data_IF_817561542473
#
_entry.id   IF_817561542473
#
_cell.length_a   1.000
_cell.length_b   1.000
_cell.length_c   1.000
_cell.angle_alpha   90.00
_cell.angle_beta   90.00
_cell.angle_gamma   90.00
#
_symmetry.space_group_name_H-M   'P 1'
#
loop_
_entity.id
_entity.type
_entity.pdbx_description
1 polymer ?
#
# COMPACT_ATOMS: atom_id res chain seq x y z
N UNK A 1 -20.63 13.19 -9.32
CA UNK A 1 -19.27 12.27 -9.34
C UNK A 1 -19.68 10.77 -9.39
N UNK A 2 -19.12 9.72 -10.67
CA UNK A 2 -20.00 8.77 -10.98
C UNK A 2 -18.53 7.46 -10.46
N UNK A 3 -18.87 6.45 -10.07
CA UNK A 3 -18.01 5.26 -9.88
C UNK A 3 -17.48 4.50 -10.95
N UNK A 4 -15.93 4.73 -11.22
CA UNK A 4 -14.93 4.46 -11.87
C UNK A 4 -13.84 3.25 -11.35
N UNK A 5 -13.65 2.46 -12.29
CA UNK A 5 -12.73 1.55 -12.41
C UNK A 5 -11.02 2.51 -11.80
N UNK A 6 -10.35 1.52 -10.63
CA UNK A 6 -9.90 2.25 -9.89
C UNK A 6 -8.37 3.33 -10.89
N UNK A 7 -7.76 2.59 -11.46
CA UNK A 7 -6.97 2.41 -12.11
C UNK A 7 -7.10 3.88 -13.35
N UNK A 8 -8.14 3.85 -13.65
CA UNK A 8 -8.47 5.55 -14.20
C UNK A 8 -8.26 6.66 -13.48
N UNK A 9 -8.17 6.69 -12.19
CA UNK A 9 -8.27 7.56 -11.30
C UNK A 9 -6.49 8.20 -11.18
N UNK A 10 -5.42 6.70 -11.55
CA UNK A 10 -4.50 7.07 -11.28
C UNK A 10 -3.89 8.45 -11.65
N UNK A 11 -4.12 9.18 -12.70
CA UNK A 11 -3.80 10.27 -13.52
C UNK A 11 -4.14 11.56 -12.69
N UNK A 12 -5.66 11.37 -11.99
CA UNK A 12 -6.71 12.51 -11.64
C UNK A 12 -5.85 12.47 -10.09
N UNK A 13 -5.29 11.61 -9.60
CA UNK A 13 -5.01 11.53 -8.05
C UNK A 13 -3.44 11.89 -7.91
N UNK A 14 -2.63 11.61 -8.72
CA UNK A 14 -1.13 12.44 -9.11
C UNK A 14 -0.67 13.56 -7.37
N UNK A 15 -1.70 14.33 -7.78
CA UNK A 15 -1.15 15.57 -6.41
C UNK A 15 -1.54 14.66 -5.32
N UNK A 16 -2.52 14.46 -4.48
CA UNK A 16 -2.12 13.44 -3.54
C UNK A 16 -1.34 12.61 -3.17
N UNK A 17 -0.92 11.31 -4.65
CA UNK A 17 -0.13 11.02 -4.41
C UNK A 17 1.27 11.34 -4.19
N UNK A 18 1.89 12.36 -4.52
CA UNK A 18 2.51 13.22 -4.41
C UNK A 18 2.80 13.62 -3.15
N UNK A 19 1.47 14.27 -2.69
CA UNK A 19 1.48 14.67 -1.80
C UNK A 19 2.32 13.81 0.11
N UNK A 20 1.32 12.64 -0.46
CA UNK A 20 1.78 11.71 0.42
C UNK A 20 3.49 10.50 0.17
N UNK A 21 3.92 11.23 -0.77
CA UNK A 21 5.24 10.53 -0.91
C UNK A 21 6.29 11.78 -0.54
N UNK A 22 5.97 13.02 -0.71
CA UNK A 22 6.34 14.12 0.02
C UNK A 22 6.57 13.80 1.67
N UNK A 23 5.43 13.50 2.38
CA UNK A 23 5.38 13.24 3.48
C UNK A 23 6.12 11.86 4.00
N UNK A 24 6.03 11.00 3.09
CA UNK A 24 6.59 9.86 3.39
C UNK A 24 8.49 10.27 3.46
N UNK A 25 8.85 11.04 2.89
CA UNK A 25 10.15 10.99 2.79
C UNK A 25 10.36 12.41 3.83
N UNK A 26 9.82 13.37 4.35
CA UNK A 26 9.77 14.49 5.29
C UNK A 26 10.25 13.09 6.90
N UNK A 27 8.75 11.82 6.94
CA UNK A 27 9.26 11.10 7.50
C UNK A 27 10.57 10.43 7.82
N UNK A 28 11.80 10.52 6.70
CA UNK A 28 12.79 9.29 6.99
C UNK A 28 12.56 8.46 5.87
N UNK A 29 11.30 8.06 5.03
CA UNK A 29 11.26 6.82 4.19
C UNK A 29 11.73 7.71 2.42
N UNK A 30 12.57 8.07 2.30
CA UNK A 30 12.98 7.94 0.81
C UNK A 30 12.63 7.10 -0.44
N UNK A 31 12.92 5.82 -0.42
CA UNK A 31 12.71 4.94 -1.08
C UNK A 31 11.87 4.42 -1.39
N UNK A 32 10.14 4.88 -1.67
CA UNK A 32 8.39 4.52 -1.51
C UNK A 32 8.86 5.34 -2.55
N UNK A 33 8.31 4.19 -4.18
CA UNK A 33 7.80 4.90 -5.21
C UNK A 33 6.60 4.91 -4.93
N UNK A 34 5.71 5.56 -6.54
CA UNK A 34 4.37 5.88 -6.64
C UNK A 34 3.86 4.19 -6.69
N UNK A 35 4.70 3.82 -7.53
CA UNK A 35 4.36 2.28 -7.95
C UNK A 35 4.53 1.38 -6.93
N UNK A 36 5.26 0.80 -5.48
CA UNK A 36 4.64 0.54 -4.33
C UNK A 36 3.28 1.08 -3.59
N UNK A 37 3.42 2.85 -3.96
CA UNK A 37 2.54 2.82 -2.55
C UNK A 37 0.54 3.01 -3.98
N UNK A 38 0.95 2.67 -4.50
CA UNK A 38 -0.63 2.30 -5.43
C UNK A 38 -0.67 0.83 -5.65
N UNK A 39 0.42 -0.03 -5.67
CA UNK A 39 0.10 -1.32 -5.20
C UNK A 39 -0.32 -1.46 -3.97
N UNK A 40 0.13 -1.29 -3.00
CA UNK A 40 -0.35 -1.59 -1.36
C UNK A 40 -1.76 -1.12 -1.37
N UNK A 41 -2.21 0.10 -1.77
CA UNK A 41 -3.58 0.49 -1.95
C UNK A 41 -4.44 -0.91 -2.53
N UNK A 42 -3.90 -0.87 -4.37
CA UNK A 42 -4.52 -2.11 -4.40
C UNK A 42 -4.91 -3.32 -3.71
N UNK A 43 -3.84 -3.48 -2.66
CA UNK A 43 -3.77 -4.90 -2.12
C UNK A 43 -4.24 -4.97 -0.67
N UNK A 44 -4.56 -3.86 0.04
CA UNK A 44 -4.58 -3.48 1.59
C UNK A 44 -5.86 -2.96 1.01
N UNK A 45 -6.46 -1.70 0.64
CA UNK A 45 -7.78 -0.82 0.29
C UNK A 45 -8.65 -1.59 -0.10
N UNK A 46 -8.20 -1.48 -1.38
CA UNK A 46 -9.44 -2.12 -2.59
C UNK A 46 -9.02 -3.08 -3.53
N UNK A 47 -9.09 -4.60 -2.32
CA UNK A 47 -8.80 -5.53 -2.71
C UNK A 47 -10.20 -6.01 -3.06
N UNK A 48 -10.87 -5.74 -2.76
CA UNK A 48 -12.55 -5.99 -2.92
C UNK A 48 -13.51 -4.98 -3.73
N UNK A 49 -13.22 -3.67 -3.84
CA UNK A 49 -13.76 -3.02 -4.18
C UNK A 49 -13.03 -2.45 -5.76
N UNK A 50 -13.18 -3.22 -6.73
CA UNK A 50 -13.04 -2.33 -8.24
C UNK A 50 -13.54 -1.41 -8.38
N UNK A 51 -14.47 -0.40 -7.76
CA UNK A 51 -14.88 0.56 -8.30
C UNK A 51 -15.13 1.97 -7.62
N UNK A 52 -14.29 2.94 -7.21
CA UNK A 52 -14.45 4.31 -6.07
C UNK A 52 -14.98 5.40 -6.70
N UNK A 53 -15.68 6.74 -5.96
CA UNK A 53 -15.55 7.80 -6.89
C UNK A 53 -13.90 8.44 -6.24
N UNK A 54 -13.65 9.49 -7.21
CA UNK A 54 -11.79 9.71 -7.38
C UNK A 54 -11.77 10.37 -5.81
N UNK A 55 -13.07 11.21 -5.16
CA UNK A 55 -12.64 11.71 -3.75
C UNK A 55 -12.47 10.15 -2.55
N UNK A 56 -12.58 9.25 -2.72
CA UNK A 56 -12.45 8.11 -1.78
C UNK A 56 -11.23 7.82 -2.30
N UNK A 57 -10.75 7.50 -3.24
CA UNK A 57 -9.24 7.39 -3.70
C UNK A 57 -8.30 8.25 -3.14
N UNK A 58 -8.88 9.98 -3.29
CA UNK A 58 -7.81 10.73 -2.68
C UNK A 58 -7.92 10.73 -0.88
N UNK A 59 -8.96 10.47 -0.31
CA UNK A 59 -9.54 10.52 0.62
C UNK A 59 -8.10 9.36 1.51
N UNK A 60 -8.40 7.71 0.66
CA UNK A 60 -7.80 6.90 1.20
C UNK A 60 -5.93 6.82 0.89
N UNK A 61 -5.48 7.62 -0.08
CA UNK A 61 -4.06 8.17 -0.30
C UNK A 61 -3.59 9.11 0.92
N UNK A 62 -4.60 10.21 1.51
CA UNK A 62 -3.98 11.10 2.20
C UNK A 62 -4.16 10.78 3.65
N UNK A 63 -5.00 9.90 3.72
CA UNK A 63 -5.48 9.12 5.06
C UNK A 63 -4.30 8.10 5.39
N UNK A 64 -3.52 7.51 4.87
CA UNK A 64 -2.70 6.42 4.56
C UNK A 64 -1.31 7.10 5.86
N UNK A 65 -1.41 6.24 6.89
CA UNK A 65 -0.51 6.12 7.73
C UNK A 65 0.97 5.45 7.64
N UNK A 66 2.11 6.00 7.72
CA UNK A 66 3.50 5.35 6.92
C UNK A 66 3.55 3.92 7.87
N UNK A 67 3.23 3.84 9.06
CA UNK A 67 3.44 2.91 9.54
C UNK A 67 2.78 0.94 9.07
N UNK A 68 1.49 1.65 8.28
CA UNK A 68 1.02 0.87 7.78
C UNK A 68 1.75 0.04 6.68
N UNK A 69 1.74 1.29 5.91
CA UNK A 69 2.57 0.94 4.56
C UNK A 69 4.05 0.34 4.51
N UNK A 70 4.50 0.73 5.90
CA UNK A 70 5.72 -0.12 6.14
C UNK A 70 5.61 -1.57 6.67
N UNK A 71 5.07 -1.78 7.55
CA UNK A 71 4.32 -3.38 7.87
C UNK A 71 4.09 -4.06 7.01
N UNK A 72 3.57 -3.22 5.86
CA UNK A 72 3.27 -4.03 4.62
C UNK A 72 4.70 -4.45 3.66
N UNK A 73 5.17 -3.49 3.28
CA UNK A 73 6.95 -3.64 3.12
C UNK A 73 7.90 -4.52 3.42
N UNK A 74 7.39 -4.57 4.85
CA UNK A 74 7.86 -5.56 5.68
C UNK A 74 8.05 -7.00 4.80
N UNK A 75 6.75 -6.94 5.49
CA UNK A 75 5.57 -8.99 5.12
C UNK A 75 6.21 -8.86 3.47
N UNK A 76 5.80 -8.25 2.81
CA UNK A 76 5.95 -8.54 1.32
C UNK A 76 7.91 -8.75 0.99
N UNK A 77 8.59 -8.22 1.36
CA UNK A 77 9.88 -8.42 1.49
C UNK A 77 10.58 -9.97 1.87
N UNK A 78 9.75 -10.98 2.86
CA UNK A 78 10.11 -11.62 3.16
C UNK A 78 9.36 -13.00 2.38
N UNK A 79 8.29 -12.34 1.44
CA UNK A 79 7.77 -13.20 1.19
C UNK A 79 8.49 -13.67 -0.50
N UNK A 80 9.22 -12.55 -1.06
CA UNK A 80 9.58 -12.92 -2.14
C UNK A 80 11.23 -14.23 -2.29
N UNK A 81 11.04 -14.68 -1.27
CA UNK A 81 12.40 -15.87 -0.88
C UNK A 81 11.69 -16.65 -0.35
N UNK A 82 10.13 -16.77 -0.65
CA UNK A 82 9.48 -17.68 0.02
C UNK A 82 9.99 -18.36 1.54
N UNK A 83 10.76 -17.56 2.33
CA UNK A 83 10.81 -17.75 3.81
C UNK A 83 9.96 -17.99 4.58
N UNK A 84 8.51 -17.73 4.45
CA UNK A 84 7.92 -18.21 5.49
C UNK A 84 7.35 -19.51 5.40
N UNK A 85 7.79 -20.05 3.98
CA UNK A 85 7.34 -21.39 4.10
C UNK A 85 8.59 -22.46 4.29
N UNK A 86 9.82 -21.86 4.85
CA UNK A 86 10.47 -22.51 5.27
C UNK A 86 10.21 -22.99 6.83
N UNK A 87 11.00 -24.03 6.81
CA UNK A 87 10.62 -24.66 8.47
C UNK A 87 11.13 -23.90 9.29
N UNK A 88 11.76 -23.10 9.16
CA UNK A 88 11.92 -21.58 10.10
C UNK A 88 10.80 -20.82 10.27
N UNK A 89 10.61 -20.75 8.95
CA UNK A 89 9.28 -19.38 9.15
C UNK A 89 7.98 -19.90 9.36
N UNK A 90 7.69 -20.93 9.18
CA UNK A 90 6.67 -21.74 9.65
C UNK A 90 6.41 -21.91 11.40
N UNK A 91 7.84 -22.55 12.08
CA UNK A 91 7.62 -22.70 13.65
C UNK A 91 7.50 -20.96 14.33
N UNK A 92 8.34 -19.98 13.14
CA UNK A 92 7.75 -18.73 13.79
C UNK A 92 6.28 -18.06 13.97
N UNK A 93 6.17 -18.82 12.91
CA UNK A 93 4.17 -18.41 12.68
C UNK A 93 3.54 -19.05 14.07
N UNK A 94 4.17 -20.36 14.27
CA UNK A 94 2.96 -21.09 15.16
C UNK A 94 3.20 -20.58 16.65
N UNK A 95 4.36 -20.00 17.07
CA UNK A 95 4.55 -19.04 18.52
C UNK A 95 4.13 -17.64 18.44
N UNK A 96 3.21 -17.16 17.20
CA UNK A 96 2.37 -16.07 17.41
C UNK A 96 0.55 -16.06 17.13
N UNK A 97 0.39 -17.12 17.59
CA UNK A 97 -0.84 -17.39 17.55
C UNK A 97 -1.43 -18.52 18.99
#
# INVERSE_FOLDING_TARGET
MNKQPIDEFRHHVKPAIKSKLEEFMILGYEDVSEEKLWSFLKTKKWKKTPELYVHEVVRDILSLKVGDFMNYATVESFKGGNWFESDEGKDLLKGLI
#
